data_IF_764299186410
#
_entry.id   IF_764299186410
#
_cell.length_a   1.000
_cell.length_b   1.000
_cell.length_c   1.000
_cell.angle_alpha   90.00
_cell.angle_beta   90.00
_cell.angle_gamma   90.00
#
_symmetry.space_group_name_H-M   'P 1'
#
loop_
_entity.id
_entity.type
_entity.pdbx_description
1 polymer ?
#
# COMPACT_ATOMS: atom_id res chain seq x y z
N UNK A 1 26.33 -29.29 -24.09
CA UNK A 1 26.21 -28.52 -23.32
C UNK A 1 25.97 -26.91 -23.72
N UNK A 2 25.11 -25.81 -24.31
CA UNK A 2 25.39 -24.83 -24.18
C UNK A 2 25.07 -24.43 -23.55
N UNK A 3 25.72 -23.64 -23.09
CA UNK A 3 25.77 -22.90 -21.67
C UNK A 3 24.97 -21.20 -22.16
N UNK A 4 23.55 -21.18 -21.92
CA UNK A 4 23.17 -19.85 -22.75
C UNK A 4 23.33 -19.04 -21.63
N UNK A 5 24.31 -17.83 -21.94
CA UNK A 5 24.49 -16.69 -21.44
C UNK A 5 23.67 -16.01 -21.43
N UNK A 6 22.77 -15.86 -20.52
CA UNK A 6 22.31 -14.57 -20.31
C UNK A 6 22.50 -13.40 -19.98
N UNK A 7 22.31 -12.47 -20.89
CA UNK A 7 23.05 -10.88 -20.98
C UNK A 7 22.57 -10.46 -19.85
N UNK A 8 23.31 -9.81 -18.92
CA UNK A 8 22.45 -8.83 -18.12
C UNK A 8 22.27 -7.71 -18.86
N UNK A 9 20.66 -7.31 -18.72
CA UNK A 9 20.28 -6.53 -19.58
C UNK A 9 19.69 -5.57 -18.40
N UNK A 10 20.13 -4.23 -17.89
CA UNK A 10 20.36 -3.18 -17.16
C UNK A 10 19.04 -2.41 -17.86
N UNK A 11 17.47 -2.78 -17.06
CA UNK A 11 16.65 -1.80 -17.29
C UNK A 11 16.78 -0.13 -16.58
N UNK A 12 16.54 0.50 -17.42
CA UNK A 12 17.11 2.04 -17.70
C UNK A 12 16.00 2.77 -17.44
N UNK A 13 15.31 3.35 -16.21
CA UNK A 13 14.21 3.71 -15.87
C UNK A 13 14.48 5.01 -16.83
N UNK A 14 12.81 5.62 -17.29
CA UNK A 14 12.83 7.22 -17.88
C UNK A 14 13.07 8.15 -16.50
N UNK A 15 13.44 9.11 -17.25
CA UNK A 15 13.84 9.86 -15.61
C UNK A 15 12.64 10.67 -15.56
N UNK A 16 11.68 10.70 -16.34
CA UNK A 16 9.94 11.63 -15.97
C UNK A 16 9.17 10.63 -15.24
N UNK A 17 9.41 9.71 -14.66
CA UNK A 17 8.38 8.69 -13.97
C UNK A 17 7.86 9.22 -13.12
N UNK A 18 7.01 9.28 -12.52
CA UNK A 18 6.29 9.42 -11.16
C UNK A 18 7.11 8.22 -10.03
N UNK A 19 6.40 9.02 -8.80
CA UNK A 19 7.21 8.20 -7.50
C UNK A 19 6.13 7.19 -7.04
N UNK A 20 5.15 7.28 -7.68
CA UNK A 20 3.78 5.87 -7.05
C UNK A 20 3.94 4.82 -7.23
N UNK A 21 3.53 3.76 -6.58
CA UNK A 21 3.08 2.61 -6.47
C UNK A 21 2.90 1.93 -7.92
N UNK A 22 2.13 2.06 -8.68
CA UNK A 22 1.28 2.08 -10.09
C UNK A 22 2.02 2.04 -11.49
N UNK A 23 2.76 3.71 -11.46
CA UNK A 23 3.46 3.88 -12.78
C UNK A 23 4.81 4.49 -12.05
N UNK A 24 4.95 4.25 -10.85
CA UNK A 24 6.49 4.94 -10.78
C UNK A 24 7.20 4.14 -9.89
N UNK A 25 8.14 5.05 -9.73
CA UNK A 25 9.44 4.53 -8.81
C UNK A 25 9.75 3.91 -8.12
N UNK A 26 8.69 3.94 -7.10
CA UNK A 26 8.09 2.96 -5.88
C UNK A 26 7.24 1.47 -6.51
N UNK A 27 6.91 1.59 -7.32
CA UNK A 27 6.31 -0.24 -8.10
C UNK A 27 7.33 -0.64 -8.61
N UNK A 28 8.07 -0.05 -9.63
CA UNK A 28 9.69 -0.39 -9.88
C UNK A 28 10.11 -1.02 -8.54
N UNK A 29 10.84 -0.55 -7.50
CA UNK A 29 11.51 -0.94 -6.11
C UNK A 29 10.49 -2.04 -5.73
N UNK A 30 9.12 -1.78 -5.20
CA UNK A 30 8.41 -3.03 -4.54
C UNK A 30 8.50 -4.18 -5.81
N UNK A 31 8.33 -4.09 -7.14
CA UNK A 31 8.95 -5.57 -7.97
C UNK A 31 9.99 -5.74 -7.73
N UNK A 32 11.33 -5.35 -7.51
CA UNK A 32 12.49 -5.47 -7.22
C UNK A 32 12.86 -6.65 -5.74
N UNK A 33 12.28 -6.03 -4.87
CA UNK A 33 12.05 -6.67 -3.69
C UNK A 33 11.24 -8.06 -4.15
N UNK A 34 9.73 -7.83 -4.74
CA UNK A 34 9.32 -9.43 -5.34
C UNK A 34 10.36 -10.45 -5.49
N UNK A 35 10.81 -10.12 -6.49
CA UNK A 35 11.90 -10.91 -7.15
C UNK A 35 12.99 -11.22 -6.34
N UNK A 36 13.62 -10.67 -5.48
CA UNK A 36 14.67 -10.89 -4.78
C UNK A 36 13.95 -11.48 -3.54
N UNK A 37 12.84 -11.58 -3.12
CA UNK A 37 12.01 -12.55 -2.21
C UNK A 37 12.17 -13.89 -2.59
N UNK A 38 11.25 -14.00 -4.41
CA UNK A 38 11.01 -14.97 -4.96
C UNK A 38 12.09 -15.92 -5.59
N UNK A 39 12.73 -15.25 -6.47
CA UNK A 39 13.83 -15.84 -6.87
C UNK A 39 14.94 -15.59 -5.99
N UNK A 40 15.76 -15.42 -4.85
CA UNK A 40 16.42 -15.44 -4.04
C UNK A 40 17.82 -13.83 -3.84
N UNK A 41 17.87 -13.58 -2.99
CA UNK A 41 18.71 -12.22 -2.50
C UNK A 41 20.14 -12.15 -3.27
N UNK A 42 19.99 -10.89 -4.04
CA UNK A 42 20.69 -10.48 -5.19
C UNK A 42 20.22 -10.71 -6.52
N UNK A 43 18.91 -11.06 -7.10
CA UNK A 43 18.31 -11.85 -8.48
C UNK A 43 18.50 -9.87 -9.12
N UNK A 44 18.17 -9.08 -8.26
CA UNK A 44 18.09 -7.64 -8.36
C UNK A 44 19.31 -6.93 -7.14
N UNK A 45 19.97 -6.54 -8.29
CA UNK A 45 21.30 -6.04 -7.24
C UNK A 45 20.72 -4.59 -6.54
N UNK A 46 21.55 -4.90 -5.22
CA UNK A 46 21.07 -3.83 -3.90
C UNK A 46 21.68 -2.46 -4.43
N UNK A 47 22.58 -2.15 -5.42
CA UNK A 47 23.28 -0.97 -6.13
C UNK A 47 22.36 -0.41 -6.76
N UNK A 48 21.67 -1.03 -7.44
CA UNK A 48 20.50 -1.02 -8.83
C UNK A 48 19.39 -0.29 -7.60
N UNK A 49 19.15 -1.26 -6.92
CA UNK A 49 17.65 -0.54 -6.12
C UNK A 49 17.94 0.91 -5.63
N UNK A 50 19.15 0.65 -4.60
CA UNK A 50 19.96 1.70 -3.87
C UNK A 50 20.01 3.35 -4.75
N UNK A 51 20.14 3.12 -5.71
CA UNK A 51 20.08 4.30 -6.94
C UNK A 51 18.71 4.73 -7.45
N UNK A 52 17.61 3.76 -7.33
CA UNK A 52 16.26 4.32 -7.53
C UNK A 52 15.40 5.26 -5.93
N UNK A 53 16.54 4.08 -4.59
CA UNK A 53 16.11 4.63 -3.33
C UNK A 53 16.14 6.37 -3.50
N UNK A 54 17.79 6.18 -3.82
CA UNK A 54 18.31 7.42 -3.93
C UNK A 54 17.49 8.96 -4.54
N UNK A 55 16.65 8.79 -5.84
CA UNK A 55 16.03 9.43 -6.75
C UNK A 55 14.91 9.77 -6.29
N UNK A 56 14.30 8.27 -5.34
CA UNK A 56 12.70 8.85 -5.19
C UNK A 56 13.00 9.50 -3.31
N UNK A 57 13.86 9.77 -2.63
CA UNK A 57 14.36 10.13 -1.55
C UNK A 57 14.53 11.77 -1.70
N UNK A 58 15.41 11.66 -3.03
CA UNK A 58 15.29 13.10 -3.72
C UNK A 58 14.63 14.05 -4.19
N UNK A 59 13.51 13.09 -5.22
CA UNK A 59 12.43 14.34 -5.51
C UNK A 59 11.26 14.36 -4.31
N UNK A 60 11.30 13.42 -3.16
CA UNK A 60 10.69 13.92 -2.79
C UNK A 60 10.42 15.02 -1.56
N UNK A 61 12.12 15.10 -1.12
CA UNK A 61 12.80 16.23 -0.63
C UNK A 61 12.67 17.32 -1.26
N UNK A 62 12.76 17.42 -2.62
CA UNK A 62 12.75 18.48 -3.77
C UNK A 62 11.47 19.29 -3.86
N UNK A 63 10.30 18.10 -3.50
CA UNK A 63 8.97 18.88 -4.36
C UNK A 63 7.99 19.24 -2.76
N UNK A 64 9.01 19.08 -1.39
CA UNK A 64 8.57 19.30 -0.52
C UNK A 64 9.05 20.78 -0.14
N UNK A 65 10.46 20.55 -0.30
CA UNK A 65 11.00 22.22 -0.33
C UNK A 65 10.00 23.17 -1.29
N UNK A 66 10.18 22.73 -2.45
CA UNK A 66 9.70 23.49 -3.04
C UNK A 66 8.44 23.85 -3.18
N UNK A 67 7.38 23.34 -2.49
CA UNK A 67 6.03 23.72 -1.98
C UNK A 67 5.62 23.82 -0.66
N UNK A 68 7.08 24.28 0.08
CA UNK A 68 6.54 24.60 1.35
C UNK A 68 5.71 23.80 2.34
N UNK A 69 5.95 22.29 2.23
CA UNK A 69 4.86 21.35 2.70
C UNK A 69 6.03 21.47 3.66
N UNK A 70 5.04 21.20 5.09
CA UNK A 70 5.52 20.46 7.01
C UNK A 70 6.07 18.91 6.34
N UNK A 71 5.74 17.94 5.82
CA UNK A 71 6.25 17.17 5.37
C UNK A 71 7.26 16.94 5.32
N UNK A 72 8.59 16.17 5.58
CA UNK A 72 9.56 16.19 5.11
C UNK A 72 10.00 15.65 3.99
N UNK A 73 8.98 14.46 2.56
CA UNK A 73 9.23 14.13 1.61
C UNK A 73 7.22 14.12 1.50
N UNK A 74 7.52 15.04 0.38
CA UNK A 74 6.02 14.85 -0.31
C UNK A 74 6.32 14.38 -1.75
N UNK A 75 5.20 13.84 -2.66
CA UNK A 75 4.91 13.08 -4.06
C UNK A 75 3.99 13.58 -5.21
N UNK A 76 4.14 13.70 -6.07
CA UNK A 76 2.95 14.52 -7.33
C UNK A 76 2.90 12.88 -7.78
N UNK A 77 0.87 12.75 -8.45
CA UNK A 77 1.06 11.87 -9.61
C UNK A 77 -0.26 12.68 -9.94
N UNK A 78 -0.14 12.93 -11.58
CA UNK A 78 -1.07 13.28 -12.26
C UNK A 78 -1.68 14.97 -11.90
N UNK A 79 -0.64 15.39 -11.25
CA UNK A 79 -0.79 16.77 -10.65
C UNK A 79 -1.48 16.89 -8.97
N UNK A 80 -1.43 15.70 -8.57
CA UNK A 80 -1.70 16.05 -6.99
C UNK A 80 -0.88 15.17 -6.21
N UNK A 81 -0.72 15.47 -4.82
CA UNK A 81 -0.55 15.23 -3.86
C UNK A 81 -1.05 14.15 -3.16
N UNK A 82 -1.21 12.72 -3.73
CA UNK A 82 -1.80 11.83 -2.77
C UNK A 82 -1.61 11.08 -1.91
N UNK A 83 -2.29 10.85 -0.64
CA UNK A 83 -1.81 10.30 0.55
C UNK A 83 -2.28 9.22 0.61
N UNK A 84 -3.02 8.05 -0.07
CA UNK A 84 -3.25 6.94 -0.17
C UNK A 84 -2.25 5.80 -1.18
N UNK A 85 -2.30 4.47 -1.06
CA UNK A 85 -1.53 3.40 -1.42
C UNK A 85 -1.05 3.20 -2.67
N UNK A 86 -2.13 3.58 -3.57
CA UNK A 86 -1.97 3.69 -5.14
C UNK A 86 -1.48 4.43 -5.65
N UNK A 87 -1.26 5.21 -5.32
CA UNK A 87 -0.80 6.79 -6.29
C UNK A 87 -0.04 7.70 -4.86
N UNK A 88 0.28 7.65 -3.83
CA UNK A 88 0.49 8.74 -2.74
C UNK A 88 1.43 8.07 -1.80
N UNK A 89 1.51 8.79 -0.40
CA UNK A 89 2.37 8.75 0.28
C UNK A 89 2.62 7.53 1.16
N UNK A 90 2.01 6.90 1.30
CA UNK A 90 1.30 5.52 1.82
C UNK A 90 2.24 4.46 0.77
N UNK A 91 1.85 4.63 -0.39
CA UNK A 91 2.80 3.24 -1.18
C UNK A 91 4.12 3.67 -1.05
N UNK A 92 4.38 4.66 -1.38
CA UNK A 92 6.36 4.74 -1.40
C UNK A 92 6.68 4.66 -0.01
N UNK A 93 6.45 4.86 1.26
CA UNK A 93 6.21 4.75 2.42
C UNK A 93 6.24 3.01 2.86
N UNK A 94 5.38 2.53 2.16
CA UNK A 94 5.18 1.13 2.03
C UNK A 94 6.39 0.45 1.56
N UNK A 95 6.80 1.05 0.57
CA UNK A 95 7.71 0.72 -0.60
C UNK A 95 9.59 1.05 0.44
N UNK A 96 9.38 1.84 0.58
CA UNK A 96 10.51 2.69 1.54
C UNK A 96 11.18 1.78 3.12
N UNK A 97 9.97 1.27 3.47
CA UNK A 97 10.31 0.35 4.21
C UNK A 97 10.89 -0.82 4.26
N UNK A 98 10.79 -1.67 2.88
CA UNK A 98 11.66 -2.68 2.96
C UNK A 98 12.91 -2.31 2.06
N UNK A 99 13.42 -1.23 2.17
CA UNK A 99 14.67 -0.52 1.90
C UNK A 99 15.63 -0.43 2.51
N UNK A 100 16.60 -0.77 2.39
CA UNK A 100 18.17 -0.12 3.53
C UNK A 100 18.22 1.39 3.16
N UNK A 101 17.95 2.15 4.59
CA UNK A 101 17.82 3.25 4.71
C UNK A 101 18.81 3.88 5.55
N UNK A 102 19.47 5.37 5.18
CA UNK A 102 20.43 5.94 6.14
C UNK A 102 19.71 6.49 7.10
N UNK A 103 20.26 7.20 7.90
CA UNK A 103 19.93 7.40 9.07
C UNK A 103 18.66 8.58 8.90
N UNK A 104 19.04 9.66 8.10
CA UNK A 104 18.13 10.69 7.67
C UNK A 104 17.20 10.23 6.80
N UNK A 105 17.33 9.23 6.16
CA UNK A 105 16.22 8.82 5.22
C UNK A 105 14.88 7.50 6.14
N UNK A 106 15.25 7.34 6.98
CA UNK A 106 14.88 6.74 8.49
C UNK A 106 13.71 8.26 8.81
N UNK A 107 14.56 8.84 9.23
CA UNK A 107 14.10 10.20 10.03
C UNK A 107 12.80 10.80 8.78
N UNK A 108 13.04 11.00 8.01
CA UNK A 108 12.35 11.20 6.71
C UNK A 108 11.12 10.73 6.79
N UNK A 109 10.98 9.14 6.50
CA UNK A 109 10.00 8.40 6.57
C UNK A 109 8.88 8.05 7.83
N UNK A 110 10.04 8.88 9.09
CA UNK A 110 8.90 8.20 10.02
C UNK A 110 8.39 9.83 10.58
N UNK A 111 9.27 10.76 9.63
CA UNK A 111 7.94 12.58 9.86
C UNK A 111 7.37 12.09 8.69
N UNK A 112 6.84 11.83 7.86
CA UNK A 112 5.94 11.80 6.60
C UNK A 112 5.17 10.82 7.66
N UNK A 113 5.39 9.74 7.95
CA UNK A 113 3.80 9.47 8.53
C UNK A 113 3.43 9.83 9.97
N UNK A 114 4.05 10.34 10.55
CA UNK A 114 4.04 11.27 11.78
C UNK A 114 3.13 12.64 11.04
N UNK A 115 3.35 13.03 9.97
CA UNK A 115 2.25 14.23 9.38
C UNK A 115 1.82 13.47 9.03
N UNK A 116 0.84 12.58 8.61
CA UNK A 116 -0.31 11.97 7.69
C UNK A 116 -0.88 11.22 8.96
N UNK A 117 -0.14 10.85 10.07
CA UNK A 117 -1.18 10.63 11.25
C UNK A 117 -1.68 12.13 12.01
N UNK A 118 -0.91 12.93 12.22
CA UNK A 118 -1.21 14.08 12.50
C UNK A 118 -2.43 15.18 11.92
N UNK A 119 -2.46 14.72 10.66
CA UNK A 119 -3.33 15.29 9.36
C UNK A 119 -4.46 14.65 9.32
N UNK A 120 -5.15 13.46 9.66
CA UNK A 120 -5.78 12.74 9.72
C UNK A 120 -7.36 13.29 9.91
N UNK A 121 -8.60 12.66 9.22
CA UNK A 121 -9.63 13.34 9.37
C UNK A 121 -10.33 13.38 11.22
N UNK A 122 -11.18 13.88 11.87
CA UNK A 122 -11.13 13.68 13.25
C UNK A 122 -12.33 12.22 13.35
N UNK A 123 -12.86 11.46 12.16
CA UNK A 123 -13.59 10.31 11.85
C UNK A 123 -11.91 9.62 12.41
N UNK A 124 -10.60 9.71 11.81
CA UNK A 124 -9.79 8.51 11.97
C UNK A 124 -9.29 8.07 10.89
N UNK A 125 -10.11 8.67 9.24
CA UNK A 125 -9.88 8.75 7.97
C UNK A 125 -8.41 9.29 7.53
N UNK A 126 -8.28 8.92 6.19
CA UNK A 126 -7.39 10.06 5.12
C UNK A 126 -7.66 10.62 4.77
N UNK A 127 -6.98 11.85 4.24
CA UNK A 127 -7.29 12.64 2.64
C UNK A 127 -6.99 11.69 1.55
N UNK A 128 -7.82 12.17 0.87
CA UNK A 128 -7.38 11.19 -0.76
C UNK A 128 -5.74 12.43 -0.99
N UNK A 129 -5.87 13.32 -1.30
CA UNK A 129 -4.93 14.22 -1.27
C UNK A 129 -4.42 15.31 -0.60
N UNK A 130 -3.94 15.74 -0.67
CA UNK A 130 -3.88 17.67 -0.44
C UNK A 130 -4.64 18.43 -0.77
N UNK A 131 -5.45 19.20 0.64
CA UNK A 131 -6.43 20.42 0.29
C UNK A 131 -7.46 19.43 -0.49
N UNK A 132 -8.16 18.21 -0.37
CA UNK A 132 -9.28 17.37 0.08
C UNK A 132 -9.80 17.29 1.37
N UNK A 133 -10.42 18.14 1.51
CA UNK A 133 -11.20 18.03 3.08
C UNK A 133 -12.63 16.97 2.90
N UNK A 134 -12.90 16.38 1.73
CA UNK A 134 -14.20 15.05 1.75
C UNK A 134 -13.68 14.12 2.17
N UNK A 135 -14.11 13.20 3.32
CA UNK A 135 -13.89 12.23 4.21
C UNK A 135 -15.01 11.17 3.91
N UNK A 136 -15.02 10.74 2.86
CA UNK A 136 -16.06 9.48 1.83
C UNK A 136 -15.24 8.65 1.48
N UNK A 137 -13.70 8.55 1.12
CA UNK A 137 -12.98 7.08 0.71
C UNK A 137 -12.34 6.31 1.69
N UNK A 138 -12.81 5.05 1.94
CA UNK A 138 -11.85 4.09 3.18
C UNK A 138 -11.81 3.00 2.21
N UNK A 139 -10.53 3.27 1.38
CA UNK A 139 -10.03 2.28 0.56
C UNK A 139 -8.81 2.10 0.70
N UNK A 140 -8.11 0.80 -0.03
CA UNK A 140 -6.56 0.59 -0.37
C UNK A 140 -6.34 1.48 -0.99
N UNK A 141 -6.84 2.02 -2.07
CA UNK A 141 -6.34 3.19 -2.96
C UNK A 141 -6.18 4.50 -2.48
N UNK A 142 -7.08 5.00 -1.66
CA UNK A 142 -7.21 6.11 -0.89
C UNK A 142 -8.14 5.94 0.23
N UNK A 143 -7.90 6.51 1.56
CA UNK A 143 -8.33 6.22 2.70
C UNK A 143 -7.77 5.58 3.91
N UNK A 144 -8.42 5.31 4.64
CA UNK A 144 -7.67 4.43 5.96
C UNK A 144 -6.96 2.74 5.82
N UNK A 145 -7.98 2.03 5.37
CA UNK A 145 -7.19 0.71 4.67
C UNK A 145 -5.48 0.79 4.43
N UNK A 146 -5.51 1.77 3.31
CA UNK A 146 -4.21 1.68 2.51
C UNK A 146 -3.01 2.73 3.68
N UNK A 147 -3.83 3.23 4.49
CA UNK A 147 -2.50 3.86 5.19
C UNK A 147 -2.41 3.12 6.49
N UNK A 148 -3.30 2.43 6.53
CA UNK A 148 -3.55 1.60 7.71
C UNK A 148 -2.40 0.31 8.07
N UNK A 149 -2.53 -0.44 6.70
CA UNK A 149 -1.19 -1.35 6.13
C UNK A 149 0.15 -0.91 6.32
N UNK A 150 0.02 0.27 5.51
CA UNK A 150 1.64 1.25 5.71
C UNK A 150 2.31 1.26 7.13
N UNK A 151 1.17 1.55 8.31
CA UNK A 151 1.39 2.52 9.44
C UNK A 151 2.09 0.67 10.52
N UNK A 152 0.84 -0.60 9.81
CA UNK A 152 1.07 -1.78 10.64
C UNK A 152 2.53 -2.14 9.59
N UNK A 153 2.86 -1.75 9.36
CA UNK A 153 4.40 -2.52 8.30
C UNK A 153 5.29 -1.26 8.97
N UNK A 154 5.20 0.00 9.06
CA UNK A 154 5.95 0.78 9.86
C UNK A 154 6.34 0.33 11.89
N UNK A 155 5.49 -0.22 12.06
CA UNK A 155 4.99 -0.58 13.44
C UNK A 155 6.23 -1.41 13.61
N UNK A 156 6.00 -2.61 12.88
CA UNK A 156 6.84 -3.82 12.93
C UNK A 156 8.49 -3.37 12.99
N UNK A 157 9.15 -2.61 11.47
CA UNK A 157 10.12 -2.07 11.39
C UNK A 157 10.91 -1.43 12.13
N UNK A 158 9.86 -0.47 13.09
CA UNK A 158 10.67 0.59 14.15
C UNK A 158 10.39 0.24 15.10
N UNK A 159 9.48 -0.51 15.92
CA UNK A 159 9.29 -1.34 17.25
C UNK A 159 8.11 -0.33 18.22
N UNK A 160 6.85 0.36 17.22
CA UNK A 160 6.23 0.99 18.03
C UNK A 160 5.76 2.54 17.19
N UNK A 161 4.64 2.40 16.28
CA UNK A 161 4.10 4.10 15.59
C UNK A 161 3.16 4.20 16.27
N UNK A 162 3.18 5.21 17.38
CA UNK A 162 1.64 5.32 18.11
C UNK A 162 0.71 5.94 16.72
N UNK A 163 -0.28 4.87 16.86
CA UNK A 163 -1.54 5.39 16.26
C UNK A 163 -1.93 4.08 15.26
N UNK A 164 -1.38 2.74 14.97
CA UNK A 164 -1.71 1.75 14.33
C UNK A 164 -3.14 1.54 14.42
N UNK A 165 -3.11 1.18 15.72
CA UNK A 165 -4.66 0.82 16.62
C UNK A 165 -5.60 1.69 16.35
N UNK A 166 -5.86 2.93 15.99
CA UNK A 166 -6.99 4.10 16.11
C UNK A 166 -7.69 4.51 14.78
N UNK A 167 -6.77 3.85 13.95
CA UNK A 167 -7.53 4.50 12.02
C UNK A 167 -8.16 3.23 11.15
N UNK A 168 -8.52 2.19 12.05
CA UNK A 168 -9.55 1.30 11.96
C UNK A 168 -10.88 1.43 12.15
N UNK A 169 -10.79 2.50 13.14
CA UNK A 169 -12.71 2.65 13.73
C UNK A 169 -13.47 3.14 12.19
N UNK A 170 -13.08 3.67 11.40
CA UNK A 170 -14.09 4.03 9.83
C UNK A 170 -14.43 2.65 9.61
N UNK A 171 -15.18 1.71 9.60
CA UNK A 171 -15.67 0.71 8.90
C UNK A 171 -16.50 0.91 8.20
N UNK A 172 -16.03 1.34 6.77
CA UNK A 172 -16.77 1.94 5.39
C UNK A 172 -17.35 0.63 4.90
N UNK A 173 -18.80 0.28 5.12
CA UNK A 173 -18.98 -1.08 4.64
C UNK A 173 -19.32 -0.59 2.67
N UNK A 174 -17.70 -1.01 1.74
CA UNK A 174 -17.92 -1.09 0.60
C UNK A 174 -19.14 -1.45 -0.20
N UNK A 175 -19.76 -1.04 -0.67
CA UNK A 175 -20.85 -1.87 -1.89
C UNK A 175 -19.99 -2.04 -2.96
N UNK A 176 -18.58 -2.77 -3.05
CA UNK A 176 -17.87 -3.12 -3.82
C UNK A 176 -16.91 -4.25 -3.97
N UNK A 177 -16.69 -5.30 -4.70
CA UNK A 177 -15.89 -6.58 -4.20
C UNK A 177 -14.40 -6.70 -4.02
N UNK A 178 -14.14 -6.11 -4.97
CA UNK A 178 -12.70 -6.11 -5.19
C UNK A 178 -11.54 -5.77 -4.28
N UNK A 179 -10.57 -5.78 -4.74
CA UNK A 179 -8.90 -5.54 -3.79
C UNK A 179 -8.68 -3.91 -3.52
N UNK A 180 -8.90 -2.91 -4.69
CA UNK A 180 -8.42 -1.55 -5.09
C UNK A 180 -9.42 -1.29 -3.85
N UNK A 181 -10.66 -1.53 -3.82
CA UNK A 181 -11.42 -0.07 -3.54
C UNK A 181 -12.89 -1.27 -3.00
N UNK A 182 -12.96 -2.18 -2.58
CA UNK A 182 -13.80 -3.09 -2.25
C UNK A 182 -13.41 -3.87 -0.75
N UNK A 183 -14.64 -4.82 -0.66
CA UNK A 183 -14.79 -5.48 1.01
C UNK A 183 -13.41 -6.58 1.06
N UNK A 184 -12.80 -7.02 -0.31
CA UNK A 184 -11.86 -7.82 -0.02
C UNK A 184 -10.67 -7.43 0.86
N UNK A 185 -10.20 -6.28 -0.29
CA UNK A 185 -9.31 -4.95 -0.05
C UNK A 185 -8.82 -4.76 1.38
N UNK A 186 -10.65 -4.36 2.24
CA UNK A 186 -10.45 -3.95 3.27
C UNK A 186 -10.43 -4.85 4.20
N UNK A 187 -10.49 -6.46 4.21
CA UNK A 187 -10.04 -7.60 4.89
C UNK A 187 -8.61 -7.84 5.38
N UNK A 188 -7.70 -7.19 4.42
CA UNK A 188 -6.77 -6.96 4.31
C UNK A 188 -5.57 -6.45 5.88
N UNK A 189 -6.22 -5.08 6.15
CA UNK A 189 -6.21 -4.40 7.08
C UNK A 189 -6.46 -5.34 8.16
N UNK A 190 -7.48 -6.43 8.16
CA UNK A 190 -7.47 -7.09 9.79
C UNK A 190 -6.82 -7.92 9.90
N UNK A 191 -6.05 -8.67 8.85
CA UNK A 191 -5.20 -9.97 8.41
C UNK A 191 -4.10 -9.11 8.93
N UNK A 192 -3.54 -7.82 8.25
CA UNK A 192 -2.25 -7.51 8.82
C UNK A 192 -2.26 -6.83 10.25
N UNK A 193 -3.13 -6.73 11.09
CA UNK A 193 -3.58 -6.15 12.25
C UNK A 193 -3.41 -7.33 12.91
N UNK A 194 -3.79 -8.39 12.75
CA UNK A 194 -4.00 -9.99 13.27
C UNK A 194 -2.34 -10.20 13.38
N UNK A 195 -1.72 -10.33 12.24
CA UNK A 195 -0.31 -10.49 11.87
C UNK A 195 0.89 -10.00 13.02
N UNK A 196 0.58 -8.83 12.99
CA UNK A 196 0.80 -7.73 13.85
C UNK A 196 0.65 -7.68 15.51
N UNK A 197 -0.19 -8.47 15.57
CA UNK A 197 -0.63 -8.09 17.49
C UNK A 197 -0.95 -9.57 18.09
N UNK A 198 -1.15 -10.43 17.03
CA UNK A 198 -1.61 -11.82 17.07
C UNK A 198 -3.46 -12.07 18.14
N UNK A 199 -4.46 -10.76 17.89
CA UNK A 199 -4.93 -10.81 18.43
C UNK A 199 -5.91 -10.91 17.35
N UNK A 200 -6.58 -11.87 17.82
CA UNK A 200 -7.98 -12.22 16.74
C UNK A 200 -8.95 -11.23 16.89
N UNK A 201 -9.61 -10.20 15.70
CA UNK A 201 -10.43 -9.35 15.78
C UNK A 201 -11.36 -10.02 14.90
N UNK A 202 -12.88 -9.45 16.17
CA UNK A 202 -14.21 -10.13 15.99
C UNK A 202 -14.89 -9.23 14.52
N UNK A 203 -14.26 -7.86 14.06
CA UNK A 203 -15.04 -7.79 12.96
C UNK A 203 -13.98 -8.22 11.80
N UNK A 204 -13.44 -8.67 11.47
CA UNK A 204 -12.74 -9.81 10.68
C UNK A 204 -13.76 -11.44 10.35
N UNK A 205 -14.40 -11.72 11.81
CA UNK A 205 -15.37 -12.85 10.85
C UNK A 205 -16.64 -12.20 10.46
N UNK A 206 -17.10 -10.64 10.91
CA UNK A 206 -18.46 -10.73 10.24
C UNK A 206 -18.43 -10.03 8.82
N UNK A 207 -17.15 -9.58 8.61
CA UNK A 207 -16.36 -8.94 7.07
C UNK A 207 -16.59 -10.06 6.42
N UNK A 208 -15.80 -10.93 6.88
CA UNK A 208 -15.59 -12.69 6.06
C UNK A 208 -16.66 -13.04 5.85
N UNK A 209 -18.28 -12.77 6.82
CA UNK A 209 -19.18 -13.31 6.19
C UNK A 209 -20.29 -12.67 5.13
N UNK A 210 -19.58 -11.05 5.39
CA UNK A 210 -20.26 -10.24 4.04
C UNK A 210 -19.54 -10.92 2.51
N UNK A 211 -18.17 -11.06 2.57
CA UNK A 211 -17.67 -11.50 1.19
C UNK A 211 -18.30 -12.97 1.24
N UNK A 212 -18.42 -13.75 2.13
CA UNK A 212 -19.51 -14.75 1.64
C UNK A 212 -20.66 -14.52 1.20
N UNK A 213 -21.58 -13.76 1.11
CA UNK A 213 -22.91 -13.43 0.89
C UNK A 213 -22.26 -12.51 -0.69
N UNK A 214 -21.33 -12.02 -1.17
CA UNK A 214 -20.77 -11.29 -1.96
C UNK A 214 -21.49 -11.61 -3.21
N UNK A 215 -21.79 -12.67 -3.68
CA UNK A 215 -22.75 -13.87 -4.67
C UNK A 215 -23.90 -13.00 -4.72
N UNK A 216 -24.66 -12.95 -3.78
CA UNK A 216 -26.01 -12.60 -3.49
C UNK A 216 -26.29 -11.05 -3.81
N UNK A 217 -25.83 -10.48 -3.07
CA UNK A 217 -25.52 -9.02 -3.10
C UNK A 217 -25.32 -8.53 -4.47
N UNK A 218 -23.82 -8.93 -5.28
CA UNK A 218 -24.32 -9.03 -6.70
C UNK A 218 -25.21 -8.86 -7.54
N UNK A 219 -25.81 -10.43 -7.31
CA UNK A 219 -26.64 -10.77 -7.99
C UNK A 219 -27.92 -9.70 -7.80
N UNK A 220 -28.67 -8.85 -6.36
CA UNK A 220 -29.13 -8.24 -6.57
C UNK A 220 -28.95 -6.71 -6.70
N UNK A 221 -27.95 -6.34 -7.46
CA UNK A 221 -27.64 -5.02 -7.71
C UNK A 221 -27.13 -4.28 -6.46
N UNK A 222 -26.61 -5.12 -5.10
CA UNK A 222 -26.21 -3.75 -4.26
C UNK A 222 -25.23 -3.86 -4.05
N UNK A 223 -24.11 -4.71 -4.31
CA UNK A 223 -22.78 -4.74 -4.65
C UNK A 223 -22.54 -4.79 -6.15
N UNK A 224 -21.38 -3.62 -6.30
CA UNK A 224 -21.13 -3.41 -7.51
C UNK A 224 -19.38 -4.79 -7.85
N UNK A 225 -19.86 -5.33 -8.65
CA UNK A 225 -19.07 -6.52 -9.32
C UNK A 225 -17.25 -6.03 -9.86
N UNK A 226 -17.30 -4.63 -9.73
CA UNK A 226 -16.19 -3.96 -10.40
C UNK A 226 -16.28 -3.93 -11.99
N UNK A 227 -15.57 -3.05 -12.71
CA UNK A 227 -15.66 -2.86 -13.59
C UNK A 227 -15.33 -3.79 -14.58
N UNK A 228 -14.09 -4.45 -14.55
CA UNK A 228 -13.23 -5.64 -14.58
C UNK A 228 -13.65 -6.90 -13.88
N UNK A 229 -14.72 -7.44 -14.21
CA UNK A 229 -15.37 -8.60 -12.90
C UNK A 229 -14.96 -9.48 -12.80
N UNK A 230 -13.62 -9.96 -13.47
CA UNK A 230 -12.93 -11.23 -13.34
C UNK A 230 -10.89 -10.86 -13.22
N UNK A 231 -10.67 -9.39 -12.65
CA UNK A 231 -9.79 -8.61 -12.59
C UNK A 231 -9.35 -9.05 -10.94
N UNK A 232 -7.74 -9.09 -10.50
CA UNK A 232 -7.48 -9.37 -9.62
C UNK A 232 -7.62 -7.90 -8.86
N UNK A 233 -7.77 -6.92 -9.20
CA UNK A 233 -8.16 -5.28 -8.47
C UNK A 233 -8.98 -5.12 -8.45
N UNK A 234 -9.94 -4.95 -9.06
CA UNK A 234 -11.80 -5.01 -8.97
C UNK A 234 -12.93 -5.80 -8.90
N UNK A 235 -12.46 -6.98 -9.04
CA UNK A 235 -13.27 -7.71 -9.58
C UNK A 235 -13.26 -9.30 -8.67
N UNK A 236 -14.00 -10.43 -8.92
CA UNK A 236 -13.51 -11.74 -8.22
C UNK A 236 -12.55 -12.35 -8.43
N UNK A 237 -11.71 -11.68 -9.26
CA UNK A 237 -10.22 -12.51 -8.64
C UNK A 237 -9.57 -12.24 -7.67
N UNK A 238 -9.71 -10.60 -7.49
CA UNK A 238 -9.18 -10.21 -6.04
C UNK A 238 -9.70 -11.39 -4.69
N UNK A 239 -11.31 -11.46 -4.74
CA UNK A 239 -12.16 -11.89 -3.75
C UNK A 239 -11.27 -13.54 -3.62
N UNK A 240 -11.53 -14.14 -4.80
CA UNK A 240 -10.73 -15.37 -4.92
C UNK A 240 -9.16 -15.77 -4.15
N UNK A 241 -8.60 -14.57 -4.43
CA UNK A 241 -7.05 -14.64 -3.82
C UNK A 241 -7.26 -14.52 -2.31
N UNK A 242 -8.15 -13.45 -1.82
CA UNK A 242 -8.38 -13.12 -0.54
C UNK A 242 -8.47 -14.13 0.75
N UNK A 243 -9.89 -15.44 -0.37
CA UNK A 243 -9.89 -16.36 0.36
C UNK A 243 -8.92 -17.86 0.32
N UNK A 244 -8.28 -17.40 -0.39
CA UNK A 244 -6.89 -18.58 -0.81
C UNK A 244 -5.87 -18.20 0.87
N UNK A 245 -6.01 -16.96 0.78
CA UNK A 245 -4.99 -16.52 2.00
C UNK A 245 -5.67 -16.18 3.19
N UNK A 246 -6.81 -16.52 3.30
CA UNK A 246 -8.00 -16.88 4.46
C UNK A 246 -7.93 -18.65 4.77
N UNK A 247 -7.06 -19.38 3.97
CA UNK A 247 -6.84 -20.65 4.98
C UNK A 247 -5.52 -20.61 5.92
N UNK A 248 -4.68 -19.68 5.67
CA UNK A 248 -3.17 -19.45 6.46
C UNK A 248 -3.60 -17.70 6.79
N UNK A 249 -4.06 -17.03 7.86
CA UNK A 249 -4.16 -16.02 8.08
C UNK A 249 -2.39 -14.97 8.59
N UNK A 250 -2.01 -16.07 8.94
CA UNK A 250 -0.77 -15.63 9.35
C UNK A 250 0.34 -15.24 8.26
N UNK A 251 0.31 -16.07 7.30
CA UNK A 251 1.05 -15.90 6.32
C UNK A 251 0.01 -15.10 4.93
N UNK A 252 -0.99 -14.43 5.03
CA UNK A 252 -1.39 -13.76 4.04
C UNK A 252 -0.86 -12.36 3.87
N UNK A 253 -0.80 -11.80 2.96
CA UNK A 253 -0.30 -10.45 2.07
C UNK A 253 -1.37 -10.05 1.13
N UNK A 254 -0.97 -8.22 1.72
CA UNK A 254 -2.26 -7.80 0.67
C UNK A 254 -1.66 -7.87 -0.84
N UNK A 255 -1.95 -8.53 -1.46
CA UNK A 255 -1.40 -8.77 -3.28
C UNK A 255 -0.63 -7.29 -3.97
N UNK A 256 0.42 -7.40 -4.23
CA UNK A 256 1.19 -6.07 -5.04
C UNK A 256 0.95 -5.00 -3.91
N UNK A 257 1.08 -5.34 -2.94
CA UNK A 257 1.67 -4.25 -1.77
C UNK A 257 2.27 -4.64 -0.32
N UNK A 258 1.88 -5.93 0.12
CA UNK A 258 2.78 -6.74 0.80
C UNK A 258 3.49 -7.40 0.50
N UNK A 259 4.86 -7.61 1.06
CA UNK A 259 5.97 -8.73 1.03
C UNK A 259 5.95 -10.03 1.62
#
# INVERSE_FOLDING_TARGET
>A
MEQRRWSVVVIKLPTDLPDDLFYGRAGYLWSCSFLNKHLGKGTISISQMRAIVNELIKSGRKLSRLENFKSPLMYESRGKRYWGAAHGLAGVMNVLLDMELKEDEIEDVKGILRYMIKNRFSSGNYRTSEGDERDELVHWCHGAPGVALTLAKAAKVFGGVSGSSQSSRGGGLLKRIGICHGISGNAYVFLSLYRLTGKEYLHTRQKHLLVFYAHTFISEGIMHRGDHPFSLFEGIGGMAYLFLDLVEPSESRFPANEI
#
